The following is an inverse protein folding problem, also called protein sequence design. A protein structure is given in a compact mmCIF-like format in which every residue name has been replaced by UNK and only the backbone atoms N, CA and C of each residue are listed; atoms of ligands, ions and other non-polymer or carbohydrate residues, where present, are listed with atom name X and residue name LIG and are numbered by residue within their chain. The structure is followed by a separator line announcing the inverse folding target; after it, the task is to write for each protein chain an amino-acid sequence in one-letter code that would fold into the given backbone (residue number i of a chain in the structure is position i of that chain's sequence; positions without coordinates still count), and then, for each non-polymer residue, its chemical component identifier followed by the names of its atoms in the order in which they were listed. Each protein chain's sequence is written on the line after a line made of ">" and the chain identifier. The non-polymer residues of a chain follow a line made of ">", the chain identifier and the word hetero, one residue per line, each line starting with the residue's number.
data_IF_447631929007
#
_entry.id   IF_447631929007
#
_cell.length_a   1.000
_cell.length_b   1.000
_cell.length_c   1.000
_cell.angle_alpha   90.00
_cell.angle_beta   90.00
_cell.angle_gamma   90.00
#
_symmetry.space_group_name_H-M   'P 1'
#
loop_
_entity.id
_entity.type
_entity.pdbx_description
1 polymer ?
#
# COMPACT_ATOMS: atom_id res chain seq x y z
N UNK A 1 7.25 -19.68 13.23
CA UNK A 1 5.84 -20.16 12.21
C UNK A 1 5.41 -20.20 10.74
N UNK A 2 4.71 -21.28 10.37
CA UNK A 2 4.07 -21.19 8.87
C UNK A 2 3.31 -19.85 8.23
N UNK A 3 3.68 -19.03 7.35
CA UNK A 3 2.44 -17.98 7.44
C UNK A 3 2.35 -17.99 5.85
N UNK A 4 1.16 -17.41 5.57
CA UNK A 4 1.01 -17.43 4.05
C UNK A 4 0.65 -15.90 3.85
N UNK A 5 1.37 -15.32 2.48
CA UNK A 5 0.86 -14.07 2.20
C UNK A 5 0.71 -13.90 1.19
N UNK A 6 -0.87 -13.38 1.10
CA UNK A 6 -1.49 -13.25 -0.35
C UNK A 6 -1.03 -12.22 -0.77
N UNK A 7 -1.27 -11.51 -2.44
CA UNK A 7 -0.65 -10.18 -2.94
C UNK A 7 1.24 -10.13 -2.55
N UNK A 8 1.56 -11.22 -2.45
CA UNK A 8 3.35 -11.11 -1.96
C UNK A 8 4.07 -10.47 -2.39
N UNK A 9 3.66 -10.30 -4.39
CA UNK A 9 4.31 -9.47 -5.13
C UNK A 9 4.39 -8.03 -5.46
N UNK A 10 3.13 -7.51 -4.54
CA UNK A 10 2.93 -6.31 -4.42
C UNK A 10 3.51 -5.51 -3.49
N UNK A 11 3.55 -3.96 -3.80
CA UNK A 11 4.20 -3.08 -2.46
C UNK A 11 4.47 -3.58 -1.10
N UNK A 12 2.97 -3.52 -0.72
CA UNK A 12 2.79 -3.94 0.80
C UNK A 12 3.08 -5.53 1.39
N UNK A 13 3.13 -6.14 0.19
CA UNK A 13 3.34 -7.69 0.45
C UNK A 13 4.51 -8.31 0.63
N UNK A 14 5.34 -7.64 -0.58
CA UNK A 14 6.98 -7.87 -0.55
C UNK A 14 7.41 -7.28 0.24
N UNK A 15 6.96 -6.19 0.94
CA UNK A 15 7.67 -5.92 2.14
C UNK A 15 7.40 -6.66 3.28
N UNK A 16 5.83 -7.23 3.42
CA UNK A 16 5.64 -7.57 4.79
C UNK A 16 6.54 -9.19 4.38
N UNK A 17 6.88 -9.79 3.30
CA UNK A 17 7.37 -11.25 3.15
C UNK A 17 8.70 -11.04 3.72
N UNK A 18 9.30 -9.55 3.53
CA UNK A 18 11.05 -9.43 4.05
C UNK A 18 10.58 -9.53 5.81
N UNK A 19 9.70 -8.79 6.26
CA UNK A 19 9.73 -8.33 7.51
C UNK A 19 9.39 -9.45 8.52
N UNK A 20 8.32 -11.01 7.97
CA UNK A 20 8.19 -12.19 8.05
C UNK A 20 9.36 -12.71 8.41
N UNK A 21 10.25 -12.67 6.96
CA UNK A 21 11.67 -13.48 6.84
C UNK A 21 12.65 -13.24 8.22
N UNK A 22 12.95 -11.85 8.41
CA UNK A 22 13.69 -11.23 9.64
C UNK A 22 13.09 -11.91 10.72
N UNK A 23 11.93 -12.02 11.32
CA UNK A 23 11.39 -12.15 12.33
C UNK A 23 11.58 -14.08 12.46
N UNK A 24 11.72 -14.86 11.49
CA UNK A 24 12.01 -16.09 11.36
C UNK A 24 10.91 -16.73 11.00
N UNK A 25 10.22 -16.30 10.43
CA UNK A 25 8.50 -16.53 9.71
C UNK A 25 9.36 -17.76 8.51
N UNK A 26 8.44 -18.87 8.19
CA UNK A 26 8.53 -19.64 7.07
C UNK A 26 7.26 -19.07 6.49
N UNK A 27 7.56 -18.30 5.09
CA UNK A 27 7.08 -17.88 4.26
C UNK A 27 6.57 -18.49 3.08
N UNK A 28 5.49 -18.37 3.23
CA UNK A 28 4.27 -18.86 1.52
C UNK A 28 4.08 -17.56 0.94
N UNK A 29 4.73 -17.00 -0.03
CA UNK A 29 3.72 -16.23 -1.12
C UNK A 29 3.45 -16.22 -1.79
N UNK A 30 1.62 -15.81 -1.73
CA UNK A 30 1.12 -16.49 -2.69
C UNK A 30 0.97 -15.55 -4.03
N UNK A 31 0.91 -15.93 -4.73
CA UNK A 31 1.14 -15.15 -6.56
C UNK A 31 0.58 -15.75 -7.43
N UNK A 32 -0.49 -14.86 -8.45
CA UNK A 32 -0.70 -15.39 -9.64
C UNK A 32 0.00 -16.17 -10.70
N UNK A 33 -0.04 -16.90 -11.27
CA UNK A 33 1.07 -17.47 -12.34
C UNK A 33 1.90 -16.42 -13.24
N UNK A 34 1.08 -15.56 -13.90
CA UNK A 34 1.68 -14.52 -14.44
C UNK A 34 2.07 -13.16 -14.03
N UNK A 35 2.45 -12.91 -12.49
CA UNK A 35 3.02 -12.28 -11.73
C UNK A 35 4.66 -11.99 -11.63
N UNK A 36 4.54 -10.79 -11.94
CA UNK A 36 6.16 -10.07 -11.47
C UNK A 36 7.11 -10.70 -9.96
N UNK A 37 7.48 -11.42 -10.55
CA UNK A 37 8.73 -11.77 -9.25
C UNK A 37 9.49 -10.95 -8.81
N UNK A 38 10.16 -10.14 -9.03
CA UNK A 38 11.37 -8.85 -8.86
C UNK A 38 11.13 -9.20 -7.57
N UNK A 39 10.12 -8.53 -7.20
CA UNK A 39 10.34 -8.08 -6.18
C UNK A 39 10.27 -9.53 -4.61
N UNK A 40 10.15 -10.66 -5.11
CA UNK A 40 10.68 -11.76 -4.13
C UNK A 40 11.83 -12.34 -4.00
N UNK A 41 12.71 -11.86 -5.68
CA UNK A 41 13.60 -13.01 -5.99
C UNK A 41 15.00 -12.62 -4.99
N UNK A 42 15.95 -13.40 -4.84
CA UNK A 42 16.55 -13.69 -3.49
C UNK A 42 15.70 -13.99 -1.97
N UNK A 43 14.54 -14.01 -2.04
CA UNK A 43 14.14 -14.32 -1.06
C UNK A 43 13.75 -15.94 -0.50
N UNK A 44 14.31 -16.33 0.81
CA UNK A 44 14.00 -17.54 1.12
C UNK A 44 12.41 -17.90 1.29
N UNK A 45 11.45 -17.06 0.80
CA UNK A 45 9.96 -17.74 0.73
C UNK A 45 9.76 -18.45 -0.18
N UNK A 46 8.65 -19.39 0.06
CA UNK A 46 7.98 -20.46 -0.86
C UNK A 46 7.51 -19.67 -2.11
N UNK A 47 7.61 -19.80 -3.00
CA UNK A 47 6.69 -19.02 -4.25
C UNK A 47 5.45 -20.29 -4.65
N UNK A 48 4.07 -19.68 -4.33
CA UNK A 48 3.15 -20.32 -4.73
C UNK A 48 2.17 -19.95 -5.49
N UNK A 49 1.66 -20.68 -6.54
CA UNK A 49 0.89 -19.79 -7.65
C UNK A 49 -0.39 -20.47 -7.45
N UNK A 50 -1.38 -19.10 -7.61
CA UNK A 50 -2.34 -19.44 -7.35
C UNK A 50 -3.61 -18.03 -7.77
N UNK A 51 -4.65 -18.08 -7.61
CA UNK A 51 -5.94 -17.08 -7.53
C UNK A 51 -6.46 -17.06 -6.12
N UNK A 52 -7.15 -15.66 -5.86
CA UNK A 52 -7.73 -15.55 -4.30
C UNK A 52 -9.01 -15.72 -4.69
N UNK A 53 -9.55 -15.88 -6.08
CA UNK A 53 -10.69 -16.14 -7.01
C UNK A 53 -10.67 -17.80 -7.06
N UNK A 54 -10.14 -18.07 -7.08
CA UNK A 54 -9.88 -20.33 -7.00
C UNK A 54 -10.17 -20.57 -5.54
N UNK A 55 -11.12 -21.10 -4.83
CA UNK A 55 -10.38 -21.47 -3.70
C UNK A 55 -10.09 -22.72 -3.16
N UNK A 56 -9.99 -23.74 -4.10
CA UNK A 56 -8.63 -24.83 -4.17
C UNK A 56 -7.59 -24.06 -3.88
N UNK A 57 -7.27 -23.55 -4.75
CA UNK A 57 -5.64 -22.99 -4.91
C UNK A 57 -5.25 -22.05 -3.85
N UNK A 58 -5.95 -21.60 -3.07
CA UNK A 58 -6.11 -21.12 -1.44
C UNK A 58 -5.84 -22.19 -0.72
N UNK A 59 -6.48 -23.22 -0.46
CA UNK A 59 -6.40 -23.96 0.54
C UNK A 59 -5.47 -25.06 0.12
N UNK A 60 -4.73 -25.22 -0.86
CA UNK A 60 -3.44 -25.62 -0.57
C UNK A 60 -1.97 -24.86 -0.17
N UNK A 61 -2.35 -23.78 -0.75
CA UNK A 61 -1.39 -22.59 -0.34
C UNK A 61 -1.57 -22.58 1.40
N UNK A 62 -2.60 -22.73 1.82
CA UNK A 62 -2.85 -22.74 3.19
C UNK A 62 -2.62 -23.44 4.32
N UNK A 63 -2.01 -24.70 3.71
CA UNK A 63 -2.09 -25.76 4.41
C UNK A 63 -1.04 -25.60 5.60
N UNK A 64 -1.22 -26.26 6.34
CA UNK A 64 -0.40 -26.04 7.66
C UNK A 64 0.59 -24.74 7.69
N UNK A 65 -0.19 -23.75 7.85
CA UNK A 65 0.21 -22.37 7.99
C UNK A 65 -0.55 -21.95 8.99
N UNK A 66 0.13 -20.89 10.28
CA UNK A 66 -0.65 -20.72 11.60
C UNK A 66 -0.99 -19.25 11.49
N UNK A 67 -0.71 -18.91 10.61
CA UNK A 67 -1.15 -17.34 10.06
C UNK A 67 -1.46 -16.69 8.57
N UNK A 68 -2.31 -16.40 8.31
CA UNK A 68 -2.70 -15.72 7.33
C UNK A 68 -2.31 -14.20 6.77
N UNK A 69 -1.71 -13.72 5.98
CA UNK A 69 -2.08 -12.24 5.91
C UNK A 69 -2.69 -12.00 4.47
N UNK A 70 -3.46 -11.09 4.15
CA UNK A 70 -4.27 -11.01 3.05
C UNK A 70 -4.08 -10.21 2.66
N UNK A 71 -2.98 -9.59 1.58
CA UNK A 71 -2.30 -8.13 1.29
C UNK A 71 -3.20 -7.81 -0.12
N UNK A 72 -3.77 -9.41 -1.03
CA UNK A 72 -4.00 -9.07 -2.54
C UNK A 72 -5.09 -8.54 -2.66
N UNK A 73 -5.06 -7.31 -3.28
CA UNK A 73 -5.87 -6.29 -4.08
C UNK A 73 -5.75 -5.83 -5.17
N UNK A 74 -6.63 -5.27 -6.06
CA UNK A 74 -6.53 -4.70 -7.33
C UNK A 74 -6.82 -3.18 -6.62
N UNK A 75 -5.40 -2.43 -6.65
CA UNK A 75 -5.38 -1.20 -6.01
C UNK A 75 -5.05 -0.31 -7.87
N UNK A 76 -6.53 0.15 -8.17
CA UNK A 76 -6.30 1.00 -9.45
C UNK A 76 -7.49 1.67 -9.25
N UNK A 77 -7.83 2.94 -9.83
CA UNK A 77 -8.41 4.27 -10.37
C UNK A 77 -8.69 3.90 -11.72
N UNK A 78 -8.26 3.24 -12.58
CA UNK A 78 -8.42 3.30 -14.11
C UNK A 78 -8.54 1.90 -14.57
N UNK A 79 -9.76 1.63 -15.87
CA UNK A 79 -9.83 0.49 -16.22
C UNK A 79 -10.62 -0.87 -15.85
N UNK A 80 -10.63 -0.50 -14.47
CA UNK A 80 -11.76 -1.84 -13.71
C UNK A 80 -13.11 -1.09 -13.30
N UNK A 81 -14.01 -1.80 -13.79
CA UNK A 81 -15.67 -1.05 -13.31
C UNK A 81 -15.66 -1.39 -11.74
N UNK A 82 -16.73 -0.62 -10.95
CA UNK A 82 -17.05 -0.92 -9.55
C UNK A 82 -16.99 -2.31 -8.89
N UNK A 83 -17.95 -2.87 -10.05
CA UNK A 83 -17.88 -4.31 -10.07
C UNK A 83 -16.80 -5.30 -10.15
N UNK A 84 -15.92 -5.25 -10.55
CA UNK A 84 -14.80 -5.91 -10.22
C UNK A 84 -13.91 -5.81 -9.47
N UNK A 85 -13.83 -4.45 -8.93
CA UNK A 85 -12.87 -4.47 -7.91
C UNK A 85 -13.58 -5.15 -6.35
N UNK A 86 -14.57 -4.75 -6.65
CA UNK A 86 -15.77 -5.76 -5.20
C UNK A 86 -15.50 -7.06 -5.52
N UNK A 87 -15.86 -7.57 -6.29
CA UNK A 87 -15.64 -9.03 -6.47
C UNK A 87 -14.45 -9.61 -6.17
N UNK A 88 -13.15 -8.95 -6.68
CA UNK A 88 -11.78 -9.43 -6.29
C UNK A 88 -11.94 -8.81 -4.55
N UNK A 89 -12.39 -8.15 -4.55
CA UNK A 89 -12.20 -7.95 -3.12
C UNK A 89 -12.66 -8.43 -1.83
N UNK A 90 -13.77 -8.76 -1.99
CA UNK A 90 -15.38 -9.10 -0.94
C UNK A 90 -14.72 -10.90 -1.16
N UNK A 91 -14.98 -11.28 -2.95
CA UNK A 91 -15.15 -12.51 -3.01
C UNK A 91 -13.38 -13.28 -2.42
N UNK A 92 -12.69 -12.53 -3.20
CA UNK A 92 -10.83 -12.92 -2.26
C UNK A 92 -10.92 -13.27 -1.02
N UNK A 93 -11.35 -12.38 -0.42
CA UNK A 93 -11.24 -12.85 0.85
C UNK A 93 -12.00 -13.09 1.63
N UNK A 94 -13.20 -13.56 1.59
CA UNK A 94 -13.96 -14.77 1.95
C UNK A 94 -13.74 -16.28 1.67
N UNK A 95 -12.65 -16.27 0.28
CA UNK A 95 -12.09 -17.56 0.07
C UNK A 95 -10.85 -17.55 1.00
N UNK A 96 -10.37 -16.71 0.93
CA UNK A 96 -8.57 -16.28 2.03
C UNK A 96 -8.95 -16.35 3.30
N UNK A 97 -10.10 -16.29 3.78
CA UNK A 97 -10.74 -16.59 5.29
C UNK A 97 -11.02 -17.73 5.63
N UNK A 98 -11.86 -18.70 4.65
CA UNK A 98 -12.27 -19.94 4.75
C UNK A 98 -11.08 -21.02 4.67
N UNK A 99 -9.96 -20.63 3.44
CA UNK A 99 -8.50 -21.47 3.08
C UNK A 99 -8.15 -21.51 4.85
N UNK A 100 -8.02 -20.03 5.57
CA UNK A 100 -7.22 -20.28 6.74
C UNK A 100 -8.19 -21.20 7.75
N UNK A 101 -9.49 -21.04 7.73
CA UNK A 101 -10.14 -21.94 8.56
C UNK A 101 -10.05 -23.33 8.87
N UNK A 102 -9.97 -23.59 7.13
CA UNK A 102 -9.69 -24.60 7.04
C UNK A 102 -8.32 -25.41 7.31
N UNK A 103 -7.84 -24.82 7.36
CA UNK A 103 -5.95 -24.90 7.25
C UNK A 103 -6.14 -24.78 8.80
N UNK A 104 -6.91 -24.95 9.80
CA UNK A 104 -6.55 -24.23 11.20
C UNK A 104 -5.62 -23.37 12.18
N UNK A 105 -5.56 -22.57 10.52
CA UNK A 105 -4.66 -21.42 11.25
C UNK A 105 -5.61 -20.46 12.29
N UNK A 106 -4.86 -20.21 13.09
CA UNK A 106 -5.11 -19.53 14.27
C UNK A 106 -5.93 -18.00 14.02
N UNK A 107 -5.29 -16.92 12.88
CA UNK A 107 -5.54 -15.69 12.46
C UNK A 107 -5.44 -15.35 10.99
N UNK A 108 -6.11 -14.50 10.54
CA UNK A 108 -6.19 -13.52 9.29
C UNK A 108 -5.91 -12.12 9.71
N UNK A 109 -4.70 -11.72 8.90
CA UNK A 109 -4.64 -10.23 9.39
C UNK A 109 -5.37 -9.85 7.78
N UNK A 110 -6.26 -9.14 7.65
CA UNK A 110 -6.68 -8.26 6.42
C UNK A 110 -5.85 -7.04 6.28
N UNK A 111 -5.27 -6.56 4.76
CA UNK A 111 -5.36 -5.40 4.52
C UNK A 111 -6.34 -4.82 4.18
N UNK A 112 -6.97 -3.56 5.05
CA UNK A 112 -7.35 -2.63 4.78
C UNK A 112 -7.12 -1.61 4.02
N UNK A 113 -7.59 -0.37 4.26
CA UNK A 113 -6.92 0.83 4.04
C UNK A 113 -7.62 1.91 4.60
N UNK A 114 -6.97 3.29 5.09
CA UNK A 114 -7.66 4.19 5.75
C UNK A 114 -8.79 4.88 5.08
N UNK A 115 -9.00 4.62 4.22
CA UNK A 115 -9.78 5.51 2.80
C UNK A 115 -11.50 4.27 3.72
N UNK A 116 -11.54 3.52 4.39
CA UNK A 116 -12.59 3.26 4.89
C UNK A 116 -13.21 3.79 6.19
N UNK A 117 -11.79 4.78 6.48
CA UNK A 117 -12.60 5.48 7.52
C UNK A 117 -13.10 7.08 7.16
N UNK A 118 -12.72 6.60 5.52
CA UNK A 118 -13.17 8.46 5.15
C UNK A 118 -12.39 9.23 5.53
N UNK A 119 -12.69 10.22 4.71
CA UNK A 119 -11.93 12.11 4.77
C UNK A 119 -13.10 13.10 4.96
N UNK A 120 -12.11 14.37 5.67
CA UNK A 120 -12.65 15.59 6.08
C UNK A 120 -12.65 16.57 4.47
N UNK A 121 -13.59 17.53 4.62
CA UNK A 121 -13.06 18.81 3.71
C UNK A 121 -12.45 19.71 4.74
N UNK A 122 -12.63 19.47 6.11
CA UNK A 122 -11.43 20.55 6.91
C UNK A 122 -10.30 19.21 7.67
N UNK A 123 -9.14 20.19 8.17
CA UNK A 123 -8.39 19.74 8.64
C UNK A 123 -8.36 18.75 10.10
N UNK A 124 -9.12 17.47 10.11
CA UNK A 124 -9.46 16.78 10.72
C UNK A 124 -8.70 15.29 10.65
N UNK A 125 -8.44 15.18 12.05
CA UNK A 125 -8.04 13.65 12.07
C UNK A 125 -8.71 12.87 12.75
N UNK A 126 -8.60 11.42 11.80
CA UNK A 126 -9.80 10.76 11.74
C UNK A 126 -9.05 9.61 12.67
N UNK A 127 -9.85 8.34 13.11
CA UNK A 127 -9.48 7.21 13.68
C UNK A 127 -10.35 5.87 13.40
N UNK A 128 -10.23 4.72 13.97
CA UNK A 128 -10.96 3.47 13.61
C UNK A 128 -12.16 3.82 13.83
N UNK A 129 -12.76 4.47 14.68
CA UNK A 129 -14.12 4.68 14.97
C UNK A 129 -14.82 5.62 13.73
N UNK A 130 -14.63 6.57 13.47
CA UNK A 130 -14.86 7.40 12.13
C UNK A 130 -15.74 6.67 10.88
N UNK A 131 -17.00 7.35 10.67
CA UNK A 131 -18.12 6.50 9.43
C UNK A 131 -17.32 6.94 8.36
N UNK A 132 -17.58 5.59 7.15
CA UNK A 132 -17.43 5.58 6.12
C UNK A 132 -18.04 6.89 4.60
N UNK A 133 -17.43 7.60 4.50
CA UNK A 133 -18.08 8.66 3.16
C UNK A 133 -17.47 8.72 2.30
N UNK A 134 -16.92 7.75 1.42
CA UNK A 134 -16.58 8.05 0.48
C UNK A 134 -17.15 7.16 -0.56
N UNK A 135 -17.26 7.89 -1.89
CA UNK A 135 -17.95 7.66 -3.29
C UNK A 135 -17.32 6.70 -3.94
N UNK A 136 -15.83 6.81 -4.10
CA UNK A 136 -14.92 6.15 -5.31
C UNK A 136 -15.13 4.78 -5.28
N UNK A 137 -15.14 4.05 -6.60
CA UNK A 137 -15.27 2.54 -6.19
C UNK A 137 -14.03 1.88 -5.76
N UNK A 138 -12.88 2.50 -5.49
CA UNK A 138 -11.52 1.98 -4.72
C UNK A 138 -12.57 1.54 -3.35
N UNK A 139 -12.74 2.75 -2.73
CA UNK A 139 -12.63 2.94 -0.99
C UNK A 139 -14.10 2.33 -0.74
N UNK A 140 -15.26 2.21 -1.84
CA UNK A 140 -16.53 1.43 -1.56
C UNK A 140 -16.01 -0.03 -1.73
N UNK A 141 -15.20 -0.77 -2.43
CA UNK A 141 -14.74 -1.84 -2.47
C UNK A 141 -14.00 -2.72 -1.31
N UNK A 142 -12.98 -1.20 -0.70
CA UNK A 142 -12.26 -1.42 0.51
C UNK A 142 -13.29 -1.96 1.84
N UNK A 143 -14.28 -1.29 1.66
CA UNK A 143 -15.07 -0.95 3.01
C UNK A 143 -15.89 -2.31 2.88
N UNK A 144 -16.61 -2.66 1.53
CA UNK A 144 -17.20 -4.33 1.17
C UNK A 144 -16.27 -5.25 1.43
N UNK A 145 -15.13 -4.89 1.40
CA UNK A 145 -13.51 -6.30 1.15
C UNK A 145 -13.98 -6.42 2.97
N UNK A 146 -13.63 -5.19 4.02
CA UNK A 146 -13.29 -5.67 5.44
C UNK A 146 -14.76 -5.74 5.99
N UNK A 147 -16.26 -5.78 5.34
CA UNK A 147 -17.26 -6.23 6.08
C UNK A 147 -17.34 -7.28 5.98
N UNK A 148 -17.34 -8.13 4.25
CA UNK A 148 -16.98 -9.50 4.07
C UNK A 148 -15.78 -10.44 4.88
N UNK A 149 -15.11 -9.65 5.49
CA UNK A 149 -14.02 -10.57 6.10
C UNK A 149 -14.42 -10.46 7.20
N UNK A 150 -15.33 -9.40 8.01
CA UNK A 150 -15.17 -9.69 9.59
C UNK A 150 -16.47 -10.38 9.56
N UNK A 151 -17.19 -10.82 8.85
CA UNK A 151 -18.61 -11.64 8.96
C UNK A 151 -18.77 -12.87 8.25
N UNK A 152 -17.45 -13.22 7.14
CA UNK A 152 -17.25 -14.23 7.14
C UNK A 152 -16.24 -14.87 8.63
N UNK A 153 -15.45 -14.26 8.98
CA UNK A 153 -14.60 -14.71 10.40
C UNK A 153 -15.36 -14.85 11.63
N UNK A 154 -16.28 -14.09 12.00
CA UNK A 154 -17.28 -14.56 12.88
C UNK A 154 -17.89 -15.82 12.72
N UNK A 155 -18.57 -16.10 11.53
CA UNK A 155 -19.73 -16.80 10.79
C UNK A 155 -18.70 -18.18 11.07
N UNK A 156 -17.44 -18.27 11.26
CA UNK A 156 -16.33 -19.61 11.05
C UNK A 156 -15.64 -19.81 12.69
N UNK A 157 -15.90 -18.83 13.42
CA UNK A 157 -15.00 -18.53 14.65
C UNK A 157 -13.69 -18.33 14.50
N UNK A 158 -13.18 -17.99 13.23
CA UNK A 158 -11.65 -18.00 13.21
C UNK A 158 -11.17 -16.23 13.87
N UNK A 159 -10.14 -15.75 14.01
CA UNK A 159 -10.12 -14.64 14.36
C UNK A 159 -9.48 -13.87 13.21
N UNK A 160 -9.95 -12.59 12.79
CA UNK A 160 -9.61 -11.79 11.80
C UNK A 160 -9.06 -10.20 12.41
N UNK A 161 -7.79 -9.39 12.40
CA UNK A 161 -7.84 -8.31 12.29
C UNK A 161 -8.00 -7.34 11.22
N UNK A 162 -8.30 -6.34 11.03
CA UNK A 162 -7.69 -5.35 9.80
C UNK A 162 -6.94 -4.43 10.49
N UNK A 163 -5.97 -4.31 9.07
CA UNK A 163 -4.71 -3.24 9.33
C UNK A 163 -5.49 -2.18 7.87
N UNK A 164 -5.59 -1.08 8.38
CA UNK A 164 -5.66 0.24 7.30
C UNK A 164 -4.62 0.99 7.14
N UNK A 165 -3.90 1.01 6.19
CA UNK A 165 -2.57 1.79 5.58
C UNK A 165 -2.95 2.76 5.39
N UNK A 166 -2.27 3.78 5.88
CA UNK A 166 -2.33 5.50 4.93
C UNK A 166 -2.16 5.17 3.66
N UNK A 167 -1.25 6.21 3.09
CA UNK A 167 -0.59 6.58 2.15
C UNK A 167 1.00 5.53 1.89
N UNK A 168 1.18 4.74 1.89
CA UNK A 168 2.26 3.98 1.41
C UNK A 168 3.04 4.42 0.57
N UNK A 169 4.56 4.65 1.08
CA UNK A 169 5.77 5.28 0.22
C UNK A 169 6.74 4.17 0.40
N UNK A 170 7.41 3.97 -0.33
CA UNK A 170 8.92 2.82 -0.21
C UNK A 170 9.31 2.04 -1.35
N UNK A 171 10.09 0.89 -1.23
CA UNK A 171 10.84 0.51 -1.92
C UNK A 171 10.05 -1.23 -2.61
N UNK A 172 10.35 -1.96 -3.44
CA UNK A 172 10.15 -3.10 -3.90
C UNK A 172 8.98 -3.27 -4.69
N UNK A 173 8.29 -1.63 -5.27
CA UNK A 173 7.43 -1.37 -6.12
C UNK A 173 7.55 -1.34 -7.67
N UNK A 174 7.95 -2.53 -8.09
CA UNK A 174 8.03 -2.63 -9.00
C UNK A 174 6.78 -2.50 -9.88
N UNK A 175 5.58 -2.68 -9.79
CA UNK A 175 4.87 -1.86 -10.81
C UNK A 175 4.54 -0.60 -10.39
N UNK A 176 4.48 0.38 -9.73
CA UNK A 176 4.67 1.82 -10.05
C UNK A 176 3.44 1.91 -9.27
N UNK A 177 2.55 1.74 -7.54
CA UNK A 177 2.07 2.14 -6.96
C UNK A 177 1.43 3.22 -7.33
N UNK A 178 -0.12 3.75 -7.67
CA UNK A 178 -0.05 5.14 -7.29
C UNK A 178 0.75 5.98 -5.70
N UNK A 179 0.55 5.60 -4.86
CA UNK A 179 1.48 5.91 -3.94
C UNK A 179 2.99 6.39 -4.34
N UNK A 180 3.40 5.81 -5.20
CA UNK A 180 4.93 5.93 -5.57
C UNK A 180 4.67 6.59 -6.42
N UNK A 181 3.86 6.70 -7.11
CA UNK A 181 3.72 7.67 -8.32
C UNK A 181 3.57 8.80 -8.45
N UNK A 182 3.53 9.29 -6.99
CA UNK A 182 3.60 10.88 -6.64
C UNK A 182 4.54 11.57 -6.82
N UNK A 183 5.63 11.17 -6.54
CA UNK A 183 6.56 11.27 -6.87
C UNK A 183 7.57 11.83 -8.09
N UNK A 184 7.12 10.78 -8.87
CA UNK A 184 7.51 10.66 -10.83
C UNK A 184 5.95 11.55 -11.18
N UNK A 185 5.11 11.60 -10.94
CA UNK A 185 4.08 13.02 -11.09
C UNK A 185 4.56 14.39 -11.06
N UNK A 186 5.07 14.63 -10.13
CA UNK A 186 5.81 15.75 -9.35
C UNK A 186 6.80 16.21 -9.81
N UNK A 187 7.49 14.79 -10.46
CA UNK A 187 9.33 15.36 -10.84
C UNK A 187 9.10 15.57 -12.73
N UNK A 188 7.66 14.83 -12.79
CA UNK A 188 7.59 15.33 -14.28
C UNK A 188 6.93 16.08 -14.77
N UNK A 189 6.38 16.91 -13.71
CA UNK A 189 5.33 18.00 -14.06
C UNK A 189 6.18 19.21 -14.18
N UNK A 190 6.07 20.14 -15.51
CA UNK A 190 6.73 21.25 -15.87
C UNK A 190 6.63 22.59 -14.86
N UNK A 191 5.33 22.52 -14.23
CA UNK A 191 4.48 23.80 -13.50
C UNK A 191 4.41 23.49 -11.84
N UNK A 192 5.42 22.35 -11.53
CA UNK A 192 5.03 22.23 -9.97
C UNK A 192 4.04 22.37 -9.49
N UNK A 193 3.12 21.93 -9.98
CA UNK A 193 1.58 21.84 -9.04
C UNK A 193 1.69 21.27 -8.11
N UNK A 194 0.49 21.90 -6.84
CA UNK A 194 0.20 21.35 -5.73
C UNK A 194 -1.42 21.43 -5.57
N UNK A 195 -1.95 21.04 -4.53
CA UNK A 195 -3.11 21.34 -4.57
C UNK A 195 -3.67 21.17 -2.82
N UNK A 196 -4.73 21.87 -2.79
CA UNK A 196 -5.25 21.69 -0.98
C UNK A 196 -5.52 20.13 -0.74
N UNK A 197 -5.82 20.42 0.55
CA UNK A 197 -6.34 19.08 1.22
C UNK A 197 -4.82 18.27 1.52
N UNK A 198 -4.86 17.04 2.01
CA UNK A 198 -3.42 16.58 3.07
C UNK A 198 -4.07 14.86 2.81
N UNK A 199 -2.70 14.17 3.25
CA UNK A 199 -3.03 13.27 3.27
C UNK A 199 -1.78 12.55 4.89
N UNK A 200 -2.21 11.08 5.34
CA UNK A 200 -1.24 10.43 6.34
C UNK A 200 -0.53 9.39 5.38
N UNK A 201 1.08 9.89 5.33
CA UNK A 201 1.94 9.29 4.82
C UNK A 201 2.71 8.12 5.94
N UNK A 202 2.88 7.18 5.37
CA UNK A 202 3.90 5.98 6.19
C UNK A 202 4.78 5.01 5.30
N UNK A 203 5.65 4.83 5.81
CA UNK A 203 6.74 3.76 5.12
C UNK A 203 5.71 2.51 5.05
N UNK A 204 6.51 1.60 3.71
CA UNK A 204 5.87 0.81 3.54
C UNK A 204 6.41 -0.47 4.36
N UNK A 205 7.70 -0.08 5.08
CA UNK A 205 8.31 -0.98 5.95
C UNK A 205 7.46 -1.04 7.78
N UNK A 206 6.97 0.37 7.96
CA UNK A 206 6.47 0.37 9.26
C UNK A 206 5.02 -0.09 8.81
N UNK A 207 4.60 -0.26 7.65
CA UNK A 207 3.30 -1.14 7.44
C UNK A 207 3.73 -2.29 7.57
N UNK A 208 4.48 -3.01 7.21
CA UNK A 208 4.59 -4.66 7.02
C UNK A 208 4.97 -4.75 8.42
N UNK A 209 5.62 -3.81 9.56
CA UNK A 209 5.96 -4.58 10.69
C UNK A 209 4.88 -4.49 11.65
N UNK A 210 3.77 -3.21 11.14
CA UNK A 210 2.45 -2.96 11.87
C UNK A 210 1.71 -4.08 11.36
N UNK A 211 1.64 -4.99 10.22
CA UNK A 211 1.02 -6.09 10.00
C UNK A 211 1.48 -7.56 11.18
N UNK A 212 3.07 -7.50 11.11
CA UNK A 212 3.62 -8.28 11.91
C UNK A 212 3.08 -8.01 13.61
N UNK A 213 2.72 -7.08 13.96
CA UNK A 213 2.07 -6.54 15.47
C UNK A 213 0.70 -6.96 15.50
N UNK A 214 0.21 -6.69 14.45
CA UNK A 214 -1.42 -6.82 14.49
C UNK A 214 -1.79 -8.85 14.44
N UNK A 215 -0.93 -9.03 13.40
CA UNK A 215 -1.05 -10.69 13.69
C UNK A 215 -0.27 -11.36 14.58
N UNK A 216 0.48 -11.05 16.00
CA UNK A 216 0.86 -11.15 17.19
C UNK A 216 0.32 -10.56 18.37
N UNK A 217 -0.62 -9.80 18.28
CA UNK A 217 -0.97 -8.81 19.79
C UNK A 217 -2.21 -8.29 19.16
N UNK A 218 -3.09 -8.37 18.07
CA UNK A 218 -4.19 -7.71 17.35
C UNK A 218 -5.44 -7.84 17.98
N UNK A 219 -5.92 -7.58 19.04
CA UNK A 219 -7.37 -7.88 19.23
C UNK A 219 -8.73 -8.76 18.28
N UNK A 220 -9.02 -9.49 18.10
CA UNK A 220 -9.96 -9.93 17.17
C UNK A 220 -11.04 -9.09 16.59
N UNK A 221 -11.56 -8.83 15.95
CA UNK A 221 -12.43 -8.42 15.41
C UNK A 221 -12.38 -6.51 15.57
N UNK A 222 -11.39 -6.38 15.48
CA UNK A 222 -10.52 -4.98 15.90
C UNK A 222 -9.61 -4.36 14.46
N UNK A 223 -9.87 -3.21 13.89
CA UNK A 223 -9.23 -2.44 13.15
C UNK A 223 -7.91 -1.70 13.59
N UNK A 224 -6.65 -1.52 12.72
CA UNK A 224 -5.93 -0.64 13.76
C UNK A 224 -4.85 0.42 12.49
N UNK A 225 -5.08 1.58 12.40
CA UNK A 225 -4.41 2.13 11.47
C UNK A 225 -3.01 1.93 11.54
N UNK A 226 -2.34 2.13 10.33
CA UNK A 226 -1.00 1.90 9.85
C UNK A 226 -0.49 3.50 9.42
N UNK A 227 -0.38 4.47 9.94
CA UNK A 227 -0.37 5.63 9.64
C UNK A 227 0.87 6.47 10.16
N UNK A 228 1.68 7.06 9.68
CA UNK A 228 2.49 8.09 10.49
C UNK A 228 2.43 9.76 10.58
N UNK A 229 2.20 10.23 9.37
CA UNK A 229 2.28 12.06 9.92
C UNK A 229 0.99 12.16 8.44
N UNK A 230 0.35 13.05 8.97
CA UNK A 230 -0.62 13.67 8.71
C UNK A 230 -0.19 15.18 7.81
N UNK A 231 -0.17 15.39 6.88
CA UNK A 231 0.55 16.71 6.17
C UNK A 231 -0.61 16.51 4.76
N UNK A 232 -0.01 17.97 4.65
CA UNK A 232 -1.18 18.80 3.48
C UNK A 232 -0.30 18.91 2.17
N UNK A 233 -0.91 18.79 1.13
CA UNK A 233 0.24 18.39 -0.31
C UNK A 233 1.07 18.97 0.04
N UNK A 234 0.94 20.52 -0.12
CA UNK A 234 1.68 21.59 -0.16
C UNK A 234 3.22 20.93 0.58
N UNK A 235 3.43 20.86 1.54
CA UNK A 235 3.87 20.28 2.19
C UNK A 235 4.80 19.10 1.76
N UNK A 236 4.07 17.90 1.58
CA UNK A 236 4.63 16.64 0.97
C UNK A 236 5.49 16.77 -0.56
N UNK A 237 5.15 17.88 -1.21
CA UNK A 237 5.71 18.07 -2.33
C UNK A 237 7.29 19.27 -2.66
N UNK A 238 7.01 20.07 -1.11
CA UNK A 238 8.22 20.41 -1.02
C UNK A 238 9.44 19.95 -0.35
N UNK A 239 8.76 18.94 0.97
CA UNK A 239 9.79 17.39 1.37
C UNK A 239 10.05 16.68 -0.46
N UNK A 240 9.45 16.65 -1.52
CA UNK A 240 10.30 15.92 -2.83
C UNK A 240 10.78 16.53 -3.37
N UNK A 241 10.65 17.96 -3.41
CA UNK A 241 11.77 18.97 -3.96
C UNK A 241 12.90 18.91 -2.99
N UNK A 242 13.06 18.97 -1.87
CA UNK A 242 14.19 19.19 -1.20
C UNK A 242 15.13 17.69 -1.00
N UNK A 243 14.34 16.72 -0.96
CA UNK A 243 15.12 15.40 -0.83
C UNK A 243 15.68 15.20 -2.53
N UNK A 244 15.09 15.68 -3.34
CA UNK A 244 15.65 15.07 -4.93
C UNK A 244 16.25 16.32 -5.79
N UNK A 245 16.35 17.23 -4.85
CA UNK A 245 17.41 18.83 -5.42
C UNK A 245 16.49 19.38 -6.65
N UNK A 246 15.04 19.32 -7.06
CA UNK A 246 14.42 20.19 -7.87
C UNK A 246 13.30 21.31 -7.59
N UNK A 247 12.45 22.45 -8.18
CA UNK A 247 11.92 22.50 -8.01
C UNK A 247 10.86 22.81 -6.55
N UNK A 248 10.50 23.45 -5.98
CA UNK A 248 9.86 23.71 -4.94
C UNK A 248 7.89 23.93 -5.80
N UNK A 249 6.79 24.00 -5.36
CA UNK A 249 5.29 24.04 -5.59
C UNK A 249 5.67 25.56 -5.95
N UNK A 250 4.92 25.61 -7.54
CA UNK A 250 4.91 27.40 -7.51
C UNK A 250 3.49 27.20 -7.81
N UNK A 251 2.83 26.31 -8.26
CA UNK A 251 1.25 27.09 -8.17
C UNK A 251 0.36 25.78 -7.45
N UNK A 252 -0.61 26.76 -7.02
CA UNK A 252 -1.71 25.70 -6.21
C UNK A 252 -2.86 25.23 -7.44
N UNK A 253 -3.25 24.16 -7.48
CA UNK A 253 -4.39 23.95 -8.28
C UNK A 253 -5.59 24.43 -7.81
N UNK A 254 -6.93 24.17 -8.32
CA UNK A 254 -7.65 24.21 -7.44
C UNK A 254 -8.68 22.79 -7.64
N UNK A 255 -9.99 22.47 -7.54
CA UNK A 255 -10.86 21.08 -7.76
C UNK A 255 -11.50 21.36 -9.01
N UNK A 256 -11.57 22.46 -9.81
CA UNK A 256 -11.99 22.69 -10.46
C UNK A 256 -11.13 22.27 -11.63
N UNK A 257 -9.85 23.14 -11.52
CA UNK A 257 -9.08 22.81 -12.91
C UNK A 257 -8.70 21.81 -12.83
N UNK A 258 -8.32 20.83 -11.41
CA UNK A 258 -7.59 19.69 -11.32
C UNK A 258 -8.54 18.53 -12.06
N UNK A 259 -9.88 18.87 -12.03
CA UNK A 259 -10.91 18.04 -12.54
C UNK A 259 -11.13 18.19 -14.06
N UNK A 260 -11.05 19.47 -14.81
CA UNK A 260 -11.00 19.40 -16.10
C UNK A 260 -9.90 19.16 -16.97
N UNK A 261 -8.51 18.79 -16.03
CA UNK A 261 -7.65 18.39 -16.51
C UNK A 261 -7.57 16.70 -16.50
N UNK A 262 -8.19 16.79 -15.82
CA UNK A 262 -8.11 14.32 -15.16
C UNK A 262 -9.29 14.27 -16.20
N UNK A 263 -10.10 15.11 -16.32
CA UNK A 263 -10.99 14.83 -17.61
C UNK A 263 -10.51 14.88 -19.02
N UNK A 264 -9.52 15.72 -19.61
CA UNK A 264 -8.92 15.82 -20.38
C UNK A 264 -8.22 14.24 -20.72
N UNK A 265 -7.37 14.28 -19.74
CA UNK A 265 -6.28 13.11 -19.59
C UNK A 265 -6.61 11.83 -19.34
N UNK A 266 -7.90 11.03 -19.20
CA UNK A 266 -9.12 10.52 -19.32
C UNK A 266 -9.36 10.35 -20.86
N UNK A 267 -10.04 11.46 -21.85
CA UNK A 267 -10.31 11.43 -22.70
C UNK A 267 -8.81 10.80 -24.01
N UNK A 268 -7.63 11.41 -23.52
CA UNK A 268 -6.65 11.00 -24.44
C UNK A 268 -6.36 9.76 -23.74
N UNK A 269 -6.24 9.21 -22.89
CA UNK A 269 -6.14 8.02 -22.19
C UNK A 269 -7.00 6.79 -23.23
N UNK A 270 -8.14 7.41 -23.30
CA UNK A 270 -8.87 6.28 -24.18
C UNK A 270 -8.83 6.25 -25.72
N UNK A 271 -8.28 7.10 -25.98
CA UNK A 271 -7.40 7.32 -27.54
C UNK A 271 -6.06 6.57 -27.43
N UNK A 272 -5.64 6.85 -26.74
CA UNK A 272 -3.88 6.43 -26.95
C UNK A 272 -3.97 4.73 -26.18
N UNK A 273 -4.66 4.65 -25.72
CA UNK A 273 -4.51 3.15 -24.61
C UNK A 273 -3.57 3.21 -23.75
N UNK A 274 -3.06 4.83 -23.06
CA UNK A 274 -2.19 4.86 -21.91
C UNK A 274 -2.98 4.71 -20.61
N UNK A 275 -2.64 4.87 -19.41
CA UNK A 275 -3.22 5.01 -18.24
C UNK A 275 -2.97 6.32 -18.49
N UNK A 276 -4.10 7.17 -17.83
CA UNK A 276 -3.80 8.90 -17.43
C UNK A 276 -2.61 9.19 -16.30
N UNK A 277 -2.13 10.29 -16.54
CA UNK A 277 -1.47 10.84 -15.05
C UNK A 277 -2.34 10.78 -13.41
N UNK A 278 -3.90 11.17 -14.10
CA UNK A 278 -4.69 11.15 -13.08
C UNK A 278 -6.16 11.06 -13.49
N UNK A 279 -6.81 10.95 -12.45
CA UNK A 279 -8.33 10.17 -12.89
C UNK A 279 -9.27 11.15 -12.21
N UNK A 280 -10.76 11.72 -13.09
CA UNK A 280 -11.31 12.72 -12.34
C UNK A 280 -11.96 11.80 -10.69
N UNK A 281 -12.18 10.34 -10.61
CA UNK A 281 -11.80 10.35 -9.41
C UNK A 281 -10.76 10.58 -7.98
N UNK A 282 -9.86 10.68 -8.85
CA UNK A 282 -8.61 11.52 -7.98
C UNK A 282 -9.02 12.83 -7.97
N UNK A 283 -9.36 13.28 -9.00
CA UNK A 283 -9.20 15.17 -8.79
C UNK A 283 -10.34 15.49 -7.80
N UNK A 284 -11.66 14.33 -7.75
CA UNK A 284 -12.12 14.51 -6.83
C UNK A 284 -11.68 14.67 -5.09
N UNK A 285 -10.67 14.20 -4.97
CA UNK A 285 -10.47 14.27 -3.30
C UNK A 285 -9.49 15.47 -3.10
N UNK A 286 -8.96 16.44 -4.12
CA UNK A 286 -8.39 17.78 -4.05
C UNK A 286 -9.56 18.88 -3.32
N UNK A 287 -8.70 18.85 -1.88
CA UNK A 287 -9.78 20.08 -1.01
C UNK A 287 -10.13 18.73 0.01
N UNK A 288 -9.92 17.81 -0.05
CA UNK A 288 -9.86 16.87 1.22
C UNK A 288 -9.18 16.21 2.01
N UNK A 289 -8.93 16.06 3.41
CA UNK A 289 -7.91 15.72 4.34
C UNK A 289 -8.02 14.01 4.64
N UNK A 290 -7.39 13.67 4.20
CA UNK A 290 -7.03 11.97 4.66
C UNK A 290 -6.35 11.64 6.16
N UNK A 291 -6.38 12.17 6.83
CA UNK A 291 -5.66 12.31 8.03
C UNK A 291 -6.32 11.14 9.27
N UNK A 292 -5.77 10.84 9.47
CA UNK A 292 -5.63 9.41 10.55
C UNK A 292 -4.54 9.69 11.81
N UNK A 293 -5.42 9.18 13.04
CA UNK A 293 -4.31 8.43 14.27
C UNK A 293 -4.38 7.29 13.89
N UNK A 294 -2.96 7.10 14.10
CA UNK A 294 -2.58 5.73 14.44
C UNK A 294 -2.21 5.15 16.04
N UNK A 295 -3.02 5.75 16.81
CA UNK A 295 -2.52 5.47 18.26
C UNK A 295 -3.53 4.26 18.93
N UNK A 296 -4.16 3.61 18.71
CA UNK A 296 -4.61 2.44 18.57
C UNK A 296 -3.57 1.09 17.57
N UNK A 297 -3.09 1.25 16.94
CA UNK A 297 -1.83 0.41 16.89
C UNK A 297 -0.38 0.65 17.19
N UNK A 298 -0.30 2.07 18.09
CA UNK A 298 0.51 2.34 19.42
C UNK A 298 0.50 1.42 20.54
N UNK A 299 -0.36 1.03 20.71
CA UNK A 299 -1.19 0.06 21.77
C UNK A 299 -0.50 -1.08 21.72
N UNK A 300 -0.20 -1.92 20.26
CA UNK A 300 0.44 -2.96 20.22
C UNK A 300 1.90 -2.89 19.87
N UNK A 301 2.87 -1.43 20.35
CA UNK A 301 3.94 -1.31 20.03
C UNK A 301 4.41 -0.35 18.50
N UNK A 302 3.36 -0.22 17.81
CA UNK A 302 3.54 0.28 16.42
C UNK A 302 4.30 1.91 16.76
N UNK A 303 5.47 1.97 16.17
CA UNK A 303 6.36 3.43 16.10
C UNK A 303 6.84 3.69 15.06
N UNK A 304 5.91 4.46 13.82
CA UNK A 304 6.35 4.39 12.48
C UNK A 304 7.36 5.52 12.72
N UNK A 305 8.42 5.45 11.68
CA UNK A 305 9.11 7.01 10.73
C UNK A 305 8.65 8.09 11.11
N UNK A 306 9.13 8.86 10.50
CA UNK A 306 8.34 10.47 9.96
C UNK A 306 8.27 10.06 9.01
N UNK A 307 7.29 10.67 7.86
CA UNK A 307 6.87 10.93 6.31
C UNK A 307 8.05 11.28 5.68
N UNK A 308 9.08 12.27 6.61
CA UNK A 308 10.11 12.34 5.63
C UNK A 308 11.37 11.45 5.17
N UNK A 309 11.30 10.30 5.99
CA UNK A 309 12.14 9.04 6.32
C UNK A 309 10.93 8.11 4.65
N UNK A 310 10.12 8.12 5.06
CA UNK A 310 8.99 7.32 3.90
C UNK A 310 9.43 7.89 2.14
N UNK A 311 9.61 9.34 2.42
CA UNK A 311 9.77 9.71 0.96
C UNK A 311 10.92 9.73 0.30
N UNK A 312 11.84 9.70 1.44
CA UNK A 312 13.59 8.98 1.26
C UNK A 312 13.76 7.80 0.47
N UNK A 313 13.03 6.74 1.18
CA UNK A 313 13.11 5.48 0.93
C UNK A 313 12.18 5.18 -0.49
N UNK A 314 11.18 5.91 -0.75
CA UNK A 314 10.39 6.00 -1.90
C UNK A 314 11.36 6.16 -3.33
N UNK A 315 12.28 7.58 -2.85
CA UNK A 315 12.77 7.89 -3.99
C UNK A 315 13.84 7.59 -3.96
N UNK A 316 15.11 7.09 -2.86
CA UNK A 316 15.98 6.09 -3.14
C UNK A 316 15.72 4.79 -3.87
N UNK A 317 14.62 4.14 -3.65
CA UNK A 317 13.66 3.13 -4.36
C UNK A 317 13.43 3.51 -6.15
N UNK A 318 12.77 4.04 -6.25
CA UNK A 318 12.48 4.95 -7.49
C UNK A 318 13.72 5.22 -8.11
N UNK A 319 15.06 5.91 -8.08
CA UNK A 319 16.19 6.39 -8.26
C UNK A 319 16.91 5.19 -9.06
N UNK A 320 16.40 3.89 -8.65
CA UNK A 320 17.18 2.97 -8.51
C UNK A 320 16.56 2.19 -9.99
N UNK A 321 15.58 2.87 -10.32
CA UNK A 321 14.38 1.59 -11.43
C UNK A 321 14.16 2.46 -12.59
N UNK A 322 13.74 1.93 -13.85
CA UNK A 322 13.38 3.05 -14.91
C UNK A 322 12.37 3.73 -14.85
N UNK A 323 11.15 3.50 -13.77
CA UNK A 323 10.18 4.73 -13.41
C UNK A 323 10.68 6.40 -13.65
N UNK A 324 11.98 6.46 -13.33
CA UNK A 324 13.01 7.92 -13.51
C UNK A 324 13.56 7.40 -14.48
N UNK A 325 13.82 8.15 -15.85
CA UNK A 325 14.58 8.46 -16.60
C UNK A 325 15.60 8.91 -16.67
N UNK A 326 16.39 8.35 -17.68
CA UNK A 326 17.89 8.59 -17.34
C UNK A 326 17.98 10.43 -17.19
N UNK A 327 17.36 11.23 -18.20
CA UNK A 327 17.62 12.34 -18.49
C UNK A 327 16.88 13.35 -17.10
N UNK A 328 16.02 12.67 -16.32
CA UNK A 328 14.94 13.20 -15.27
C UNK A 328 15.72 13.23 -14.11
N UNK A 329 16.68 11.73 -14.41
CA UNK A 329 17.72 11.53 -12.81
C UNK A 329 19.24 12.02 -12.61
N UNK A 330 19.36 12.30 -14.11
CA UNK A 330 20.98 12.98 -13.74
C UNK A 330 20.69 14.94 -14.10
N UNK A 331 19.61 15.42 -13.46
CA UNK A 331 18.95 16.54 -13.51
C UNK A 331 18.24 16.87 -11.77
N UNK A 332 18.67 15.72 -11.37
CA UNK A 332 18.12 15.79 -9.50
C UNK A 332 19.75 15.74 -8.96
N UNK A 333 19.52 16.19 -7.42
CA UNK A 333 20.26 16.72 -6.65
C UNK A 333 19.87 15.38 -5.31
N UNK A 334 20.67 14.67 -5.06
CA UNK A 334 19.31 13.82 -4.07
C UNK A 334 20.11 14.27 -2.98
N UNK A 335 19.45 14.64 -2.07
CA UNK A 335 19.54 14.42 -0.58
C UNK A 335 20.00 13.40 0.20
N UNK A 336 21.19 13.77 1.17
CA UNK A 336 21.62 12.99 2.17
C UNK A 336 20.57 11.87 2.87
N UNK A 337 19.63 12.37 2.62
CA UNK A 337 18.52 11.14 3.70
C UNK A 337 18.34 10.03 2.40
N UNK A 338 18.23 10.74 1.07
CA UNK A 338 18.16 9.89 -0.25
C UNK A 338 19.46 8.39 -0.11
N UNK A 339 20.49 9.12 -0.35
CA UNK A 339 21.42 8.16 -0.08
C UNK A 339 21.79 7.33 1.60
N UNK A 340 21.31 7.71 2.35
CA UNK A 340 21.40 6.85 3.22
C UNK A 340 20.31 5.85 3.25
N UNK A 341 18.80 6.24 2.58
CA UNK A 341 18.34 5.61 2.81
C UNK A 341 18.31 4.23 1.42
N UNK A 342 19.17 4.51 0.83
CA UNK A 342 19.87 4.08 -0.37
C UNK A 342 20.79 2.77 0.39
N UNK A 343 21.38 3.27 1.76
CA UNK A 343 22.23 2.04 1.94
C UNK A 343 21.48 1.22 2.85
N UNK A 344 20.79 1.63 3.09
CA UNK A 344 19.71 0.92 4.38
C UNK A 344 19.17 -0.20 3.45
N UNK A 345 18.79 0.36 2.13
CA UNK A 345 17.90 -1.16 1.11
C UNK A 345 19.48 -1.74 0.90
N UNK A 346 20.08 -1.31 0.37
CA UNK A 346 21.25 -2.48 0.08
C UNK A 346 22.00 -3.18 1.16
N UNK A 347 22.03 -2.91 2.40
CA UNK A 347 22.30 -3.37 3.43
C UNK A 347 21.33 -4.48 3.82
N UNK A 348 19.72 -3.96 3.43
CA UNK A 348 19.01 -5.21 4.05
C UNK A 348 19.02 -6.20 2.93
N UNK A 349 18.73 -5.94 1.60
CA UNK A 349 19.38 -7.20 0.43
C UNK A 349 20.56 -7.96 0.79
N UNK A 350 21.18 -7.07 1.12
CA UNK A 350 22.96 -8.23 1.26
C UNK A 350 22.12 -9.32 2.67
N UNK A 351 21.68 -8.81 3.93
CA UNK A 351 21.68 -9.88 4.83
C UNK A 351 20.71 -10.39 4.26
N UNK A 352 19.40 -10.33 3.77
CA UNK A 352 18.50 -11.23 3.44
C UNK A 352 19.04 -12.35 2.30
N UNK A 353 20.08 -12.20 1.57
CA UNK A 353 21.07 -13.16 0.72
C UNK A 353 21.82 -14.12 1.40
N UNK A 354 22.44 -13.32 2.39
CA UNK A 354 23.60 -14.29 3.50
C UNK A 354 22.43 -15.28 4.06
N UNK A 355 20.98 -14.81 4.25
CA UNK A 355 20.21 -15.64 5.11
C UNK A 355 20.03 -17.02 4.00
N UNK A 356 19.83 -17.02 2.57
CA UNK A 356 19.28 -17.37 1.75
C UNK A 356 20.40 -18.47 1.35
N UNK A 357 22.00 -18.19 1.88
CA UNK A 357 22.68 -19.02 1.14
C UNK A 357 23.57 -19.94 2.42
N UNK A 358 23.02 -19.60 3.75
CA UNK A 358 23.42 -20.63 4.50
C UNK A 358 22.03 -21.50 5.64
#
# INVERSE_FOLDING_TARGET
>A
MRTLVTGANGLVGANLVRELLVHGHEVRAFVRQNSDLRSLKGLTAETVFGDVLQPDSLAGAAEGCELLFHAAAVFSYWKHTPDDLKKVAVQGTINAVQAAYRAGARRVVLTSSSVVLGSSARPQVRDEKSPFNETDAYSISKAAQEEAGFARAAQLGIELVAVCPGMCLGQHDYRLSPSNAILCSYLKDPWKQTWPGGCNLVSVRDVARGHLLAGQKGKPGQRYVLGSENLEWPAIHRMIAELLGTSEPKFTANHTSSYLAAAAQELIASLTRQPPLSTRAQAKMVGRYYWYSHARAADLGYKPRPARAALADAAAWLLSTPHIGMQLRASLTPSRDVYAAWEVLQAEEERLQSHANA
#
